data_IF_872859527974
#
_entry.id   IF_872859527974
#
_cell.length_a   1.000
_cell.length_b   1.000
_cell.length_c   1.000
_cell.angle_alpha   90.00
_cell.angle_beta   90.00
_cell.angle_gamma   90.00
#
_symmetry.space_group_name_H-M   'P 1'
#
loop_
_entity.id
_entity.type
_entity.pdbx_description
1 polymer ?
#
# COMPACT_ATOMS: atom_id res chain seq x y z
N UNK A 1 4.07 -35.37 6.95
CA UNK A 1 4.32 -35.57 6.13
C UNK A 1 5.50 -34.80 5.36
N UNK A 2 6.52 -34.68 4.81
CA UNK A 2 7.76 -33.59 4.92
C UNK A 2 7.59 -32.69 4.05
N UNK A 3 7.72 -31.08 4.71
CA UNK A 3 7.16 -29.82 4.30
C UNK A 3 8.74 -29.51 3.11
N UNK A 4 8.50 -29.69 1.88
CA UNK A 4 9.84 -28.84 1.56
C UNK A 4 10.08 -27.21 1.34
N UNK A 5 11.15 -26.85 1.98
CA UNK A 5 11.40 -25.72 1.91
C UNK A 5 11.90 -25.04 0.61
N UNK A 6 11.53 -24.09 -0.30
CA UNK A 6 12.04 -23.54 -1.59
C UNK A 6 12.44 -21.84 -0.58
N UNK A 7 13.86 -22.26 -0.81
CA UNK A 7 14.64 -20.84 -0.67
C UNK A 7 14.96 -19.98 -1.62
N UNK A 8 14.12 -19.00 -2.07
CA UNK A 8 14.29 -18.14 -3.23
C UNK A 8 15.55 -17.54 -3.13
N UNK A 9 16.77 -17.34 -3.82
CA UNK A 9 17.69 -16.95 -3.79
C UNK A 9 17.48 -15.52 -4.90
N UNK A 10 17.40 -14.42 -4.13
CA UNK A 10 17.05 -13.58 -5.06
C UNK A 10 18.79 -12.58 -5.22
N UNK A 11 19.23 -12.39 -6.56
CA UNK A 11 20.17 -11.86 -6.48
C UNK A 11 19.96 -10.30 -6.69
N UNK A 12 20.29 -9.54 -6.15
CA UNK A 12 20.75 -8.06 -5.94
C UNK A 12 21.54 -7.76 -7.19
N UNK A 13 20.80 -6.67 -7.88
CA UNK A 13 21.34 -5.52 -9.01
C UNK A 13 20.49 -4.45 -7.92
N UNK A 14 21.14 -3.17 -7.39
CA UNK A 14 21.02 -2.18 -6.37
C UNK A 14 21.57 -1.12 -7.89
N UNK A 15 20.58 -0.61 -8.28
CA UNK A 15 20.69 0.40 -9.51
C UNK A 15 19.49 2.27 -8.66
N UNK A 16 20.00 2.41 -7.56
CA UNK A 16 19.61 4.13 -7.21
C UNK A 16 19.15 4.22 -8.41
N UNK A 17 17.88 5.16 -8.65
CA UNK A 17 17.60 6.04 -9.50
C UNK A 17 16.51 7.06 -9.37
N UNK A 18 16.62 8.44 -8.57
CA UNK A 18 16.09 9.35 -7.76
C UNK A 18 15.31 10.05 -8.85
N UNK A 19 13.64 9.71 -8.90
CA UNK A 19 13.33 11.02 -9.69
C UNK A 19 12.49 11.60 -9.10
N UNK A 20 12.74 12.89 -9.30
CA UNK A 20 12.15 14.11 -8.44
C UNK A 20 11.62 14.82 -9.44
N UNK A 21 10.09 14.59 -9.36
CA UNK A 21 8.83 15.00 -10.29
C UNK A 21 8.66 16.12 -9.82
N UNK A 22 9.34 17.48 -10.69
CA UNK A 22 8.63 19.27 -10.00
C UNK A 22 7.08 18.75 -10.71
N UNK A 23 6.46 19.78 -10.44
CA UNK A 23 5.32 19.96 -10.43
C UNK A 23 5.52 21.44 -11.10
N UNK A 24 4.44 21.75 -12.54
CA UNK A 24 4.69 22.41 -13.54
C UNK A 24 3.37 24.05 -13.16
N UNK A 25 4.40 24.95 -13.10
CA UNK A 25 3.82 26.03 -13.13
C UNK A 25 2.53 26.46 -13.70
N UNK A 26 1.66 27.59 -13.13
CA UNK A 26 0.47 28.49 -14.12
C UNK A 26 1.51 29.86 -13.85
N UNK A 27 2.06 30.47 -14.75
CA UNK A 27 2.41 31.64 -15.59
C UNK A 27 1.28 32.80 -15.26
N UNK A 28 1.69 33.82 -15.07
CA UNK A 28 1.42 35.04 -15.65
C UNK A 28 2.79 36.90 -15.45
N UNK A 29 3.57 36.78 -15.42
CA UNK A 29 4.17 38.45 -16.00
C UNK A 29 3.97 39.45 -15.43
N UNK A 30 5.18 39.92 -14.64
CA UNK A 30 6.16 41.29 -14.94
C UNK A 30 5.40 42.47 -14.99
N UNK A 31 5.82 43.09 -14.07
CA UNK A 31 6.68 44.19 -13.87
C UNK A 31 7.84 45.32 -12.80
N UNK A 32 8.82 45.53 -13.44
CA UNK A 32 9.47 46.11 -12.38
C UNK A 32 9.00 47.55 -11.78
N UNK A 33 9.23 47.56 -10.55
CA UNK A 33 10.18 49.05 -10.58
C UNK A 33 10.96 49.03 -8.80
N UNK A 34 11.92 49.46 -8.94
CA UNK A 34 13.07 50.07 -7.20
C UNK A 34 12.51 50.82 -6.99
N UNK A 35 12.67 51.12 -5.15
CA UNK A 35 13.36 51.76 -4.55
C UNK A 35 11.93 52.69 -3.36
N UNK A 36 12.51 51.81 -1.75
CA UNK A 36 12.75 53.16 -0.46
C UNK A 36 12.04 53.60 -0.16
N UNK A 37 10.99 52.95 0.62
CA UNK A 37 11.26 54.08 2.28
C UNK A 37 11.19 52.87 2.86
N UNK A 38 11.86 54.00 4.54
CA UNK A 38 12.05 53.66 5.70
C UNK A 38 11.18 53.93 6.65
N UNK A 39 11.44 53.31 8.09
CA UNK A 39 11.39 54.10 9.18
C UNK A 39 9.88 53.57 9.82
N UNK A 40 10.46 52.41 10.89
CA UNK A 40 10.01 52.45 12.69
C UNK A 40 9.07 52.37 12.55
N UNK A 41 8.80 51.57 13.74
CA UNK A 41 7.87 51.73 15.31
C UNK A 41 8.21 50.39 15.72
N UNK A 42 8.95 50.46 16.67
CA UNK A 42 9.09 49.80 18.02
C UNK A 42 8.18 48.86 18.69
N UNK A 43 8.44 48.05 19.23
CA UNK A 43 7.90 47.81 20.74
C UNK A 43 7.56 46.19 21.28
N UNK A 44 8.25 45.26 21.85
CA UNK A 44 8.08 44.80 23.04
C UNK A 44 7.34 43.46 22.84
N UNK A 45 8.13 41.95 23.10
CA UNK A 45 7.75 40.70 24.03
C UNK A 45 6.43 40.38 23.58
N UNK A 46 6.57 38.98 22.70
CA UNK A 46 5.82 37.97 23.17
C UNK A 46 6.42 36.68 22.75
N UNK A 47 7.46 35.98 23.86
CA UNK A 47 7.91 34.88 23.35
C UNK A 47 6.86 33.65 23.19
N UNK A 48 6.03 33.10 22.14
CA UNK A 48 5.03 32.36 21.92
C UNK A 48 6.43 31.14 21.89
N UNK A 49 6.58 30.15 22.76
CA UNK A 49 7.05 28.78 22.50
C UNK A 49 5.97 28.04 21.65
N UNK A 50 6.80 27.87 20.79
CA UNK A 50 5.95 26.57 19.68
C UNK A 50 6.44 25.32 20.56
N UNK A 51 5.05 25.02 20.81
CA UNK A 51 5.09 23.46 21.84
C UNK A 51 4.69 22.40 20.64
N UNK A 52 5.57 22.00 20.28
CA UNK A 52 5.52 20.61 19.67
C UNK A 52 4.13 19.92 19.84
N UNK A 53 3.19 19.41 18.98
CA UNK A 53 2.05 18.80 19.36
C UNK A 53 2.91 17.15 19.27
N UNK A 54 2.84 16.88 19.77
CA UNK A 54 3.43 15.29 20.38
C UNK A 54 3.55 14.80 21.36
N UNK A 55 3.19 15.41 22.97
CA UNK A 55 2.60 14.88 24.04
C UNK A 55 2.06 14.69 24.65
N UNK A 56 0.87 16.16 24.11
CA UNK A 56 -0.49 15.79 24.77
C UNK A 56 -1.61 14.94 24.90
N UNK A 57 -1.85 13.79 24.83
CA UNK A 57 -2.97 13.01 25.13
C UNK A 57 -2.97 11.88 25.77
N UNK A 58 -1.30 11.04 26.02
CA UNK A 58 -1.22 9.03 26.71
C UNK A 58 -1.72 9.19 27.75
N UNK A 59 -2.51 9.75 28.29
CA UNK A 59 -3.38 9.65 29.75
C UNK A 59 -4.13 9.36 29.90
N UNK A 60 -5.32 9.58 28.65
CA UNK A 60 -6.51 9.50 28.56
C UNK A 60 -6.58 8.70 27.30
N UNK A 61 -6.39 8.25 26.59
CA UNK A 61 -6.61 6.97 25.93
C UNK A 61 -6.96 5.77 26.52
N UNK A 62 -7.64 4.51 25.71
CA UNK A 62 -8.61 3.78 25.74
C UNK A 62 -6.81 2.85 26.00
N UNK A 63 -6.40 3.27 24.97
CA UNK A 63 -4.99 1.71 24.54
C UNK A 63 -3.54 2.82 25.56
N UNK A 64 -3.69 3.47 26.65
CA UNK A 64 -2.91 3.79 27.35
C UNK A 64 -1.61 2.41 28.12
N UNK A 65 -2.58 2.05 28.36
CA UNK A 65 -1.96 0.53 28.98
C UNK A 65 -1.06 -0.36 27.63
N UNK A 66 -2.00 -0.51 26.58
CA UNK A 66 -0.99 -1.25 25.37
C UNK A 66 0.29 -0.29 25.32
N UNK A 67 0.17 0.97 24.40
CA UNK A 67 1.31 2.01 24.48
C UNK A 67 2.44 1.67 25.67
N UNK A 68 1.99 1.47 26.94
CA UNK A 68 2.90 1.44 27.92
C UNK A 68 3.46 -0.01 28.29
N UNK A 69 2.99 -0.83 27.72
CA UNK A 69 3.53 -2.19 27.80
C UNK A 69 2.95 -3.38 28.63
N UNK A 70 1.88 -2.60 29.13
CA UNK A 70 1.30 -3.21 30.42
C UNK A 70 -0.17 -4.23 29.91
N UNK A 71 -0.67 -3.99 29.10
CA UNK A 71 -1.88 -4.64 28.27
C UNK A 71 -1.39 -5.57 27.24
N UNK A 72 -1.78 -6.69 27.05
CA UNK A 72 -1.72 -7.47 26.18
C UNK A 72 -2.10 -7.37 24.69
N UNK A 73 -2.22 -7.98 23.79
CA UNK A 73 -3.22 -7.81 22.16
C UNK A 73 -3.34 -9.03 21.74
N UNK A 74 -4.68 -9.54 21.49
CA UNK A 74 -4.86 -10.52 20.72
C UNK A 74 -4.03 -10.74 19.40
N UNK A 75 -3.27 -12.14 18.79
CA UNK A 75 -3.14 -12.42 17.70
C UNK A 75 -3.66 -12.68 17.37
N UNK A 76 -4.53 -12.21 15.84
CA UNK A 76 -5.81 -12.99 14.75
C UNK A 76 -4.93 -13.82 13.89
N UNK A 77 -3.89 -13.58 13.22
CA UNK A 77 -3.88 -13.75 11.62
C UNK A 77 -3.94 -12.61 10.83
N UNK A 78 -5.54 -11.75 11.25
CA UNK A 78 -5.65 -10.81 10.04
C UNK A 78 -4.78 -9.85 8.88
N UNK A 79 -4.92 -10.12 8.16
CA UNK A 79 -4.20 -9.27 7.27
C UNK A 79 -2.62 -9.51 7.04
N UNK A 80 -2.01 -11.08 7.76
CA UNK A 80 -0.76 -11.49 7.87
C UNK A 80 -0.45 -11.97 6.48
N UNK A 81 -0.28 -11.38 5.34
CA UNK A 81 0.35 -11.55 3.63
C UNK A 81 1.64 -10.39 4.00
N UNK A 82 2.48 -10.87 3.92
CA UNK A 82 3.55 -10.15 3.65
C UNK A 82 4.75 -10.57 2.69
N UNK A 83 5.35 -9.35 2.74
CA UNK A 83 7.09 -9.68 1.19
C UNK A 83 8.26 -10.33 2.12
N UNK A 84 8.18 -10.15 3.52
CA UNK A 84 9.90 -10.59 3.88
C UNK A 84 9.40 -11.32 5.09
N UNK A 85 8.55 -11.38 5.85
CA UNK A 85 8.01 -12.62 7.18
C UNK A 85 6.77 -12.18 7.27
N UNK A 86 5.31 -13.52 7.54
CA UNK A 86 4.75 -13.16 7.82
C UNK A 86 4.52 -13.52 9.76
N UNK A 87 3.67 -12.71 10.58
CA UNK A 87 4.17 -12.61 11.98
C UNK A 87 3.34 -13.96 12.36
N UNK A 88 2.66 -15.01 11.57
CA UNK A 88 2.21 -16.67 11.84
C UNK A 88 3.64 -17.57 12.18
N UNK A 89 4.69 -16.74 11.68
CA UNK A 89 6.47 -17.59 11.42
C UNK A 89 6.68 -17.57 13.01
N UNK A 90 6.60 -16.36 13.92
CA UNK A 90 7.06 -16.55 15.42
C UNK A 90 5.81 -15.97 16.35
N UNK A 91 4.33 -15.71 15.92
CA UNK A 91 3.59 -15.49 17.01
C UNK A 91 2.52 -16.60 16.38
N UNK A 92 2.09 -17.00 17.54
CA UNK A 92 0.73 -18.32 17.80
C UNK A 92 -0.95 -17.76 17.79
N UNK A 93 -1.51 -18.08 16.84
CA UNK A 93 -3.23 -17.20 16.59
C UNK A 93 -4.09 -17.81 18.02
N UNK A 94 -4.66 -16.32 18.39
CA UNK A 94 -5.25 -16.50 19.54
C UNK A 94 -4.68 -16.35 21.18
N UNK A 95 -2.98 -16.55 20.61
CA UNK A 95 -1.96 -15.91 21.88
C UNK A 95 -2.29 -13.82 22.09
N UNK A 96 -1.81 -13.91 23.17
CA UNK A 96 -1.89 -12.87 23.59
C UNK A 96 -0.47 -12.24 24.07
N UNK A 97 0.17 -11.13 23.26
CA UNK A 97 1.31 -10.41 23.24
C UNK A 97 1.64 -8.87 23.70
N UNK A 98 2.50 -8.34 24.64
CA UNK A 98 2.77 -6.61 24.57
C UNK A 98 3.59 -6.09 23.35
N UNK A 99 3.32 -5.13 22.82
CA UNK A 99 4.53 -5.05 21.66
C UNK A 99 5.49 -5.06 21.63
N UNK A 100 6.26 -4.77 22.37
CA UNK A 100 7.46 -5.33 23.00
C UNK A 100 8.30 -7.00 22.92
N UNK A 101 6.77 -8.04 23.26
CA UNK A 101 6.83 -9.38 23.12
C UNK A 101 7.27 -9.66 21.63
N UNK A 102 5.99 -9.07 20.73
CA UNK A 102 6.42 -9.17 19.59
C UNK A 102 7.36 -8.83 18.73
N UNK A 103 8.12 -7.49 18.93
CA UNK A 103 9.04 -7.24 18.53
C UNK A 103 10.00 -7.81 19.26
N UNK A 104 10.56 -8.45 20.25
CA UNK A 104 11.00 -9.39 20.94
C UNK A 104 11.14 -10.37 19.40
N UNK A 105 10.02 -11.42 19.62
CA UNK A 105 9.99 -12.22 18.72
C UNK A 105 10.61 -12.00 17.53
N UNK A 106 10.03 -11.10 17.16
CA UNK A 106 10.89 -10.89 15.66
C UNK A 106 12.37 -10.29 15.82
N UNK A 107 13.07 -10.08 16.57
CA UNK A 107 14.58 -9.86 16.62
C UNK A 107 14.82 -10.99 16.58
N UNK A 108 14.57 -12.08 16.75
CA UNK A 108 15.47 -13.61 16.02
C UNK A 108 15.27 -13.66 14.76
N UNK A 109 15.22 -12.69 14.22
CA UNK A 109 15.38 -12.51 12.60
C UNK A 109 16.48 -11.31 12.47
N UNK A 110 17.70 -12.19 11.78
CA UNK A 110 18.81 -11.82 11.36
C UNK A 110 18.63 -10.15 10.78
N UNK A 111 17.79 -10.17 9.92
CA UNK A 111 17.73 -8.17 9.21
C UNK A 111 17.49 -7.44 10.53
N UNK A 112 16.33 -7.78 11.34
CA UNK A 112 15.68 -7.09 12.12
C UNK A 112 16.79 -5.96 13.64
N UNK A 113 16.35 -5.15 13.85
CA UNK A 113 17.82 -3.99 14.87
C UNK A 113 16.97 -4.28 16.56
N UNK A 114 17.70 -4.94 17.27
CA UNK A 114 17.33 -4.93 19.02
C UNK A 114 16.64 -4.04 19.20
N UNK A 115 16.80 -2.74 19.48
CA UNK A 115 15.61 -1.80 19.69
C UNK A 115 14.87 -0.96 18.32
N UNK A 116 13.57 -1.25 18.66
CA UNK A 116 12.45 -1.28 18.01
C UNK A 116 12.02 -0.02 18.37
N UNK A 117 12.02 1.60 16.99
CA UNK A 117 11.14 2.38 17.55
C UNK A 117 9.71 2.47 16.84
N UNK A 118 8.82 2.86 17.97
CA UNK A 118 7.48 2.41 17.81
C UNK A 118 7.12 3.97 18.14
N UNK A 119 6.34 4.08 16.83
CA UNK A 119 4.97 5.34 16.80
C UNK A 119 3.84 4.68 17.35
N UNK A 120 2.60 5.70 17.80
CA UNK A 120 1.47 5.28 17.74
C UNK A 120 0.53 6.27 17.96
N UNK A 121 -0.83 5.90 16.98
CA UNK A 121 -1.59 6.97 16.18
C UNK A 121 -2.89 6.39 16.50
N UNK A 122 -4.07 7.39 16.91
CA UNK A 122 -5.29 7.30 16.95
C UNK A 122 -5.67 7.44 15.43
N UNK A 123 -6.39 6.11 15.07
CA UNK A 123 -7.65 6.40 13.88
C UNK A 123 -8.63 6.27 14.03
N UNK A 124 -9.81 6.43 13.28
CA UNK A 124 -11.08 5.91 13.53
C UNK A 124 -11.55 4.71 12.38
N UNK A 125 -11.48 3.69 12.42
CA UNK A 125 -11.88 2.81 11.10
C UNK A 125 -13.27 2.05 10.68
N UNK A 126 -13.72 2.97 9.79
CA UNK A 126 -15.10 2.95 9.10
C UNK A 126 -15.24 4.00 9.67
N UNK A 127 -15.06 5.43 10.22
CA UNK A 127 -15.60 6.85 10.75
C UNK A 127 -17.08 6.44 11.53
N UNK A 128 -16.44 5.32 12.06
CA UNK A 128 -17.94 5.59 13.43
C UNK A 128 -17.82 6.14 14.54
N UNK A 129 -16.62 6.54 14.83
CA UNK A 129 -16.44 7.54 16.30
C UNK A 129 -15.53 6.45 17.37
N UNK A 130 -15.25 5.55 17.09
CA UNK A 130 -14.69 4.26 18.42
C UNK A 130 -13.33 4.28 17.40
N UNK A 131 -12.56 4.68 18.40
CA UNK A 131 -11.20 5.02 17.90
C UNK A 131 -10.55 3.65 17.78
N UNK A 132 -9.53 2.92 17.10
CA UNK A 132 -8.55 2.07 17.10
C UNK A 132 -7.08 2.82 17.58
N UNK A 133 -5.85 2.06 17.47
CA UNK A 133 -4.50 2.04 17.54
C UNK A 133 -3.78 1.60 16.48
N UNK A 134 -3.12 2.94 15.68
CA UNK A 134 -1.86 2.20 14.87
C UNK A 134 -0.77 2.40 15.66
N UNK A 135 0.06 1.21 15.26
CA UNK A 135 1.17 0.56 15.28
C UNK A 135 2.17 0.95 14.66
N UNK A 136 3.27 1.60 14.46
CA UNK A 136 4.30 1.23 13.26
C UNK A 136 5.55 1.33 13.86
N UNK A 137 6.06 0.19 13.78
CA UNK A 137 7.18 -0.40 14.90
C UNK A 137 8.82 -0.16 13.45
N UNK A 138 9.23 0.50 13.60
CA UNK A 138 10.61 0.44 12.91
C UNK A 138 11.63 -0.63 13.17
N UNK A 139 11.37 -1.43 12.14
CA UNK A 139 12.39 -2.90 12.77
C UNK A 139 13.74 -3.01 12.00
N UNK A 140 13.82 -1.89 11.46
CA UNK A 140 15.58 -1.70 10.95
C UNK A 140 15.21 -0.49 9.81
N UNK A 141 16.34 -0.04 8.93
CA UNK A 141 16.15 1.03 7.94
C UNK A 141 15.54 0.47 6.58
N UNK A 142 15.69 -1.03 6.29
CA UNK A 142 14.40 -1.47 5.27
C UNK A 142 13.31 -1.59 5.74
N UNK A 143 12.89 -2.31 7.27
CA UNK A 143 11.56 -3.27 7.08
C UNK A 143 10.92 -2.37 8.67
N UNK A 144 9.57 -2.20 8.34
CA UNK A 144 9.02 -1.70 9.73
C UNK A 144 7.81 -3.05 9.61
N UNK A 145 6.80 -2.98 10.61
CA UNK A 145 5.68 -3.68 10.87
C UNK A 145 4.82 -2.79 11.40
N UNK A 146 3.25 -2.53 10.45
CA UNK A 146 2.26 -1.71 10.89
C UNK A 146 0.78 -2.77 11.38
N UNK A 147 0.41 -2.27 12.34
CA UNK A 147 -0.73 -3.37 12.91
C UNK A 147 -1.92 -2.28 13.46
N UNK A 148 -3.10 -2.14 13.30
CA UNK A 148 -3.84 -1.45 13.32
C UNK A 148 -4.48 -2.59 14.55
N UNK A 149 -4.87 -1.86 15.74
CA UNK A 149 -5.45 -2.45 17.45
C UNK A 149 -7.04 -1.89 17.50
N UNK A 150 -7.93 -2.82 18.00
CA UNK A 150 -9.40 -2.33 18.34
C UNK A 150 -9.35 -3.32 19.74
N UNK A 151 -9.99 -2.60 20.58
CA UNK A 151 -10.98 -2.84 21.96
C UNK A 151 -12.05 -3.89 21.77
N UNK A 152 -11.78 -5.25 21.78
CA UNK A 152 -13.26 -5.73 21.60
C UNK A 152 -13.48 -6.47 22.68
N UNK A 153 -14.93 -6.43 23.29
CA UNK A 153 -14.96 -7.11 24.89
C UNK A 153 -14.45 -6.85 25.53
N UNK A 154 -13.53 -5.73 26.14
CA UNK A 154 -12.82 -5.45 27.19
C UNK A 154 -11.08 -6.08 26.72
N UNK A 155 -11.26 -6.74 25.58
CA UNK A 155 -9.29 -7.28 25.03
C UNK A 155 -9.23 -6.22 23.94
N UNK A 156 -7.66 -6.22 23.78
CA UNK A 156 -7.03 -5.68 22.79
C UNK A 156 -6.77 -6.66 21.49
N UNK A 157 -7.00 -6.51 20.46
CA UNK A 157 -6.99 -7.57 19.40
C UNK A 157 -6.57 -6.53 18.35
N UNK A 158 -5.24 -7.60 17.59
CA UNK A 158 -4.33 -6.94 16.38
C UNK A 158 -5.97 -7.29 15.13
N UNK A 159 -6.29 -6.53 14.50
CA UNK A 159 -7.50 -6.25 13.44
C UNK A 159 -6.68 -6.68 12.18
N UNK A 160 -5.25 -6.06 12.21
CA UNK A 160 -4.88 -5.99 10.64
C UNK A 160 -2.96 -5.96 11.24
N UNK A 161 -2.12 -6.65 10.63
CA UNK A 161 -0.68 -6.61 11.11
C UNK A 161 0.10 -7.17 9.49
N UNK A 162 0.89 -6.08 8.93
CA UNK A 162 1.56 -5.98 8.18
C UNK A 162 2.98 -5.77 7.79
N UNK A 163 3.63 -6.58 7.58
CA UNK A 163 4.99 -5.87 7.38
C UNK A 163 5.46 -4.99 5.76
N UNK A 164 6.65 -4.19 6.05
CA UNK A 164 6.72 -3.06 4.76
C UNK A 164 8.57 -3.27 4.81
N UNK A 165 8.91 -2.89 3.41
CA UNK A 165 10.30 -3.20 3.10
C UNK A 165 10.62 -2.25 2.22
N UNK A 166 12.02 -2.10 1.81
CA UNK A 166 12.86 -0.92 0.81
C UNK A 166 11.47 -0.84 -0.67
N UNK A 167 10.93 -2.67 -0.88
CA UNK A 167 10.38 -2.12 -2.19
C UNK A 167 8.91 -2.52 -1.92
N UNK A 168 8.37 -2.61 -0.65
CA UNK A 168 6.83 -2.95 -0.34
C UNK A 168 6.13 -1.38 0.53
N UNK A 169 6.05 -0.68 0.38
CA UNK A 169 5.25 0.47 1.61
C UNK A 169 3.91 0.45 1.33
N UNK A 170 3.41 0.60 2.63
CA UNK A 170 1.98 0.89 2.69
C UNK A 170 1.64 2.32 3.21
N UNK A 171 -0.03 2.78 3.44
CA UNK A 171 -0.23 3.78 3.81
C UNK A 171 -1.66 3.82 4.27
N UNK A 172 -1.58 3.68 5.72
CA UNK A 172 -3.30 3.64 6.68
C UNK A 172 -3.19 4.72 6.66
N UNK A 173 -4.85 4.79 6.55
CA UNK A 173 -5.41 6.50 6.50
C UNK A 173 -6.16 6.46 8.02
N UNK A 174 -6.82 7.66 7.86
CA UNK A 174 -7.46 7.91 9.62
C UNK A 174 -8.81 6.81 9.33
N UNK A 175 -9.27 6.48 8.76
CA UNK A 175 -10.63 6.09 8.57
C UNK A 175 -10.35 4.44 8.43
N UNK A 176 -8.65 4.29 8.08
CA UNK A 176 -8.91 2.31 8.30
C UNK A 176 -8.36 1.88 6.94
N UNK A 177 -8.28 2.83 6.06
CA UNK A 177 -8.41 2.36 4.46
C UNK A 177 -6.67 2.24 4.19
N UNK A 178 -6.51 1.22 3.24
CA UNK A 178 -5.01 0.77 3.54
C UNK A 178 -4.38 0.64 1.82
N UNK A 179 -3.70 1.51 1.62
CA UNK A 179 -3.30 1.65 -0.04
C UNK A 179 -1.81 0.96 0.52
N UNK A 180 -1.29 -0.08 -0.56
CA UNK A 180 -0.41 -0.29 -0.43
C UNK A 180 0.20 -0.62 -2.01
N UNK A 181 1.31 -0.14 -2.03
CA UNK A 181 2.50 -0.19 -3.21
C UNK A 181 3.81 -1.40 -3.04
N UNK A 182 3.96 -1.97 -4.05
CA UNK A 182 5.34 -2.63 -4.40
C UNK A 182 5.53 -2.94 -5.96
N UNK A 183 6.78 -3.01 -5.71
CA UNK A 183 7.44 -2.68 -7.28
C UNK A 183 8.37 -4.61 -7.16
N UNK A 184 7.71 -5.55 -8.03
CA UNK A 184 8.55 -6.68 -8.40
C UNK A 184 8.92 -6.74 -9.79
N UNK A 185 9.18 -5.84 -10.23
CA UNK A 185 10.50 -5.08 -11.25
C UNK A 185 10.52 -3.77 -11.51
N UNK A 186 11.64 -3.70 -12.80
CA UNK A 186 11.52 -2.27 -13.00
C UNK A 186 10.10 -1.75 -14.12
N UNK A 187 9.37 -2.54 -14.23
CA UNK A 187 8.07 -1.90 -15.50
C UNK A 187 7.14 -2.75 -14.28
N UNK A 188 7.07 -3.38 -13.61
CA UNK A 188 6.08 -4.33 -13.02
C UNK A 188 5.61 -3.38 -11.18
N UNK A 189 4.60 -2.97 -11.21
CA UNK A 189 4.56 -2.60 -9.96
C UNK A 189 3.04 -2.75 -9.75
N UNK A 190 2.32 -3.17 -8.20
CA UNK A 190 1.88 -3.93 -7.93
C UNK A 190 1.13 -2.80 -6.89
N UNK A 191 -0.23 -2.62 -6.78
CA UNK A 191 -0.98 -1.66 -5.72
C UNK A 191 -2.36 -2.52 -5.21
N UNK A 192 -2.24 -2.67 -3.63
CA UNK A 192 -3.03 -3.55 -3.26
C UNK A 192 -4.55 -2.71 -2.55
N UNK A 193 -5.34 -2.36 -2.34
CA UNK A 193 -6.74 -1.72 -1.79
C UNK A 193 -6.77 -2.66 -0.43
N UNK A 194 -7.21 -2.47 0.79
CA UNK A 194 -7.47 -3.01 1.68
C UNK A 194 -8.43 -2.50 2.76
N UNK A 195 -9.36 -2.82 3.74
CA UNK A 195 -9.45 -1.86 4.91
C UNK A 195 -9.78 -2.82 6.40
N UNK A 196 -9.79 -1.87 7.24
CA UNK A 196 -10.51 -2.76 8.42
C UNK A 196 -11.49 -1.35 8.88
N UNK A 197 -12.65 -2.84 8.81
CA UNK A 197 -14.11 -1.84 9.16
C UNK A 197 -14.47 -1.45 10.62
N UNK A 198 -15.61 -0.84 10.90
CA UNK A 198 -15.61 -0.23 12.48
C UNK A 198 -15.49 -1.42 13.43
N UNK A 199 -16.28 -3.16 12.63
CA UNK A 199 -16.17 -4.00 13.43
C UNK A 199 -14.46 -4.06 13.82
N UNK A 200 -13.57 -4.02 13.26
CA UNK A 200 -12.29 -4.60 13.28
C UNK A 200 -11.72 -5.77 12.25
N UNK A 201 -13.07 -6.06 11.56
CA UNK A 201 -12.59 -7.09 10.42
C UNK A 201 -11.63 -6.17 8.98
N UNK A 202 -10.47 -6.73 8.89
CA UNK A 202 -9.68 -6.69 7.68
C UNK A 202 -10.31 -7.03 6.46
N UNK A 203 -10.15 -6.51 5.65
CA UNK A 203 -10.90 -6.98 4.16
C UNK A 203 -10.37 -6.31 3.02
N UNK A 204 -9.70 -7.60 2.44
CA UNK A 204 -8.85 -7.17 1.14
C UNK A 204 -10.12 -6.81 -0.10
N UNK A 205 -10.01 -5.41 -0.89
CA UNK A 205 -11.03 -4.61 -1.40
C UNK A 205 -10.37 -5.68 -3.22
N UNK A 206 -9.34 -5.14 -3.45
CA UNK A 206 -8.29 -5.48 -4.61
C UNK A 206 -7.20 -5.04 -4.84
N UNK A 207 -6.71 -6.24 -5.79
CA UNK A 207 -5.12 -5.44 -6.02
C UNK A 207 -4.93 -5.14 -7.79
N UNK A 208 -3.93 -4.56 -8.07
CA UNK A 208 -3.90 -4.77 -9.56
C UNK A 208 -2.50 -4.23 -9.75
N UNK A 209 -1.85 -5.43 -10.88
CA UNK A 209 -0.57 -5.53 -11.27
C UNK A 209 -0.51 -4.62 -12.10
N UNK A 210 0.34 -3.30 -12.48
CA UNK A 210 0.14 -2.44 -13.65
C UNK A 210 1.98 -3.11 -14.43
N UNK A 211 2.09 -3.27 -15.49
CA UNK A 211 3.18 -3.61 -16.48
C UNK A 211 2.92 -2.22 -17.31
N UNK A 212 4.50 -1.75 -17.29
CA UNK A 212 4.59 -1.10 -18.41
C UNK A 212 5.80 -1.47 -19.35
N UNK A 213 5.40 -0.91 -20.81
CA UNK A 213 5.95 -0.82 -21.94
C UNK A 213 6.27 -2.62 -21.95
N UNK A 214 5.61 -3.07 -22.95
CA UNK A 214 5.41 -4.46 -23.10
C UNK A 214 6.81 -4.80 -24.12
N UNK A 215 7.01 -6.18 -24.42
CA UNK A 215 7.80 -6.77 -25.04
C UNK A 215 7.18 -6.97 -26.20
N UNK A 216 8.26 -8.49 -27.25
CA UNK A 216 7.40 -8.87 -28.57
C UNK A 216 6.03 -9.44 -28.23
N UNK A 217 5.65 -10.08 -26.75
CA UNK A 217 4.41 -10.95 -26.18
C UNK A 217 4.78 -9.81 -24.54
N UNK A 218 3.19 -10.26 -24.35
CA UNK A 218 2.78 -10.17 -23.19
C UNK A 218 2.37 -11.86 -22.40
N UNK A 219 3.21 -12.03 -21.38
CA UNK A 219 2.99 -13.29 -21.21
C UNK A 219 2.42 -13.37 -19.71
N UNK A 220 0.94 -14.40 -19.75
CA UNK A 220 0.49 -14.82 -18.61
C UNK A 220 0.92 -16.04 -18.01
N UNK A 221 0.66 -16.39 -17.03
CA UNK A 221 1.47 -16.97 -16.09
C UNK A 221 0.16 -17.68 -15.31
N UNK A 222 -0.28 -19.03 -15.58
CA UNK A 222 -1.72 -19.65 -15.05
C UNK A 222 -0.83 -21.30 -14.39
N UNK A 223 -0.29 -20.81 -13.22
CA UNK A 223 0.45 -22.18 -12.33
C UNK A 223 1.59 -22.49 -13.57
N UNK A 224 1.71 -23.75 -13.88
CA UNK A 224 3.05 -24.39 -14.82
C UNK A 224 2.48 -23.97 -16.51
N UNK A 225 1.12 -23.12 -16.42
CA UNK A 225 0.86 -23.19 -17.70
C UNK A 225 1.31 -21.61 -18.44
N UNK A 226 2.08 -20.92 -19.83
CA UNK A 226 2.26 -19.74 -20.21
C UNK A 226 1.18 -19.37 -20.92
N UNK A 227 0.10 -18.63 -21.45
CA UNK A 227 -0.14 -17.98 -22.49
C UNK A 227 0.32 -16.71 -23.25
N UNK A 228 1.01 -16.33 -24.02
CA UNK A 228 1.89 -15.00 -24.81
C UNK A 228 0.94 -14.56 -25.57
N UNK A 229 1.03 -13.59 -25.13
CA UNK A 229 0.11 -12.66 -25.77
C UNK A 229 0.66 -11.98 -27.25
N UNK A 230 0.93 -12.23 -28.55
CA UNK A 230 1.81 -11.24 -29.33
C UNK A 230 1.27 -9.69 -29.30
N UNK A 231 2.00 -8.87 -29.15
CA UNK A 231 1.76 -7.52 -28.90
C UNK A 231 2.35 -6.61 -30.66
N UNK A 232 2.48 -7.52 -31.79
CA UNK A 232 3.73 -7.67 -33.20
C UNK A 232 2.19 -6.47 -34.02
N UNK A 233 3.03 -5.40 -34.41
CA UNK A 233 2.50 -4.23 -34.67
C UNK A 233 1.63 -3.55 -34.06
N UNK A 234 1.49 -2.88 -32.95
CA UNK A 234 1.23 -2.22 -31.72
C UNK A 234 3.16 -1.23 -31.23
N UNK A 235 2.47 -0.34 -30.98
CA UNK A 235 3.43 0.35 -30.13
C UNK A 235 3.21 0.01 -28.93
N UNK A 236 4.21 -1.37 -28.28
CA UNK A 236 4.27 -2.13 -27.39
C UNK A 236 5.15 -1.24 -26.03
N UNK A 237 6.21 -0.34 -26.67
CA UNK A 237 6.90 0.47 -26.01
C UNK A 237 5.77 1.31 -24.87
N UNK A 238 4.80 1.53 -25.52
CA UNK A 238 4.12 2.94 -24.91
C UNK A 238 2.72 2.20 -24.47
N UNK A 239 2.34 1.17 -24.67
CA UNK A 239 1.40 0.16 -23.24
C UNK A 239 1.50 -0.09 -22.38
N UNK A 240 0.67 0.56 -21.17
CA UNK A 240 0.70 -0.48 -20.18
C UNK A 240 -0.53 -1.65 -19.88
N UNK A 241 -0.52 -2.70 -19.39
CA UNK A 241 -1.54 -3.83 -18.99
C UNK A 241 -1.78 -3.50 -17.56
N UNK A 242 -2.80 -3.49 -16.66
CA UNK A 242 -3.62 -3.49 -15.31
C UNK A 242 -4.11 -4.95 -15.57
N UNK A 243 -3.66 -5.44 -14.57
CA UNK A 243 -4.23 -7.02 -13.85
C UNK A 243 -4.76 -6.88 -12.65
N UNK A 244 -5.83 -6.76 -12.85
CA UNK A 244 -7.04 -6.51 -11.28
C UNK A 244 -7.68 -7.91 -11.04
N UNK A 245 -7.62 -7.91 -9.51
CA UNK A 245 -7.66 -8.81 -9.09
C UNK A 245 -8.51 -8.97 -7.24
N UNK A 246 -9.58 -9.87 -6.91
CA UNK A 246 -9.67 -9.60 -6.14
C UNK A 246 -9.95 -10.49 -4.65
N UNK A 247 -8.88 -11.48 -4.83
CA UNK A 247 -8.51 -12.83 -3.94
C UNK A 247 -6.99 -12.58 -3.75
N UNK A 248 -6.75 -12.01 -1.93
CA UNK A 248 -5.43 -11.57 -1.89
C UNK A 248 -4.31 -13.31 -1.94
N UNK A 249 -4.78 -14.36 -1.83
CA UNK A 249 -4.07 -15.30 -2.02
C UNK A 249 -3.81 -15.32 -3.79
N UNK A 250 -2.85 -15.90 -4.29
CA UNK A 250 -1.97 -15.61 -5.47
C UNK A 250 -2.60 -17.09 -6.08
N UNK A 251 -3.14 -18.24 -5.57
CA UNK A 251 -3.45 -19.49 -6.30
C UNK A 251 -4.58 -19.05 -6.57
N UNK A 252 -5.30 -18.21 -5.73
CA UNK A 252 -6.99 -18.23 -5.85
C UNK A 252 -7.16 -16.99 -6.82
N UNK A 253 -6.46 -16.25 -7.42
CA UNK A 253 -6.88 -15.00 -7.91
C UNK A 253 -7.19 -15.42 -9.32
N UNK A 254 -8.53 -14.53 -9.73
CA UNK A 254 -9.00 -14.41 -10.96
C UNK A 254 -9.08 -12.84 -11.41
N UNK A 255 -8.22 -12.88 -12.92
CA UNK A 255 -8.02 -11.25 -13.12
C UNK A 255 -8.97 -11.29 -14.06
N UNK A 256 -9.03 -9.84 -14.20
CA UNK A 256 -9.61 -9.07 -15.63
C UNK A 256 -8.51 -7.74 -15.94
N UNK A 257 -8.72 -7.63 -16.78
CA UNK A 257 -8.16 -6.96 -17.79
C UNK A 257 -8.04 -5.40 -17.96
N UNK A 258 -7.15 -4.33 -17.78
CA UNK A 258 -7.46 -2.52 -18.23
C UNK A 258 -6.19 -2.74 -19.18
N UNK A 259 -6.48 -1.74 -20.19
CA UNK A 259 -4.90 -1.04 -20.91
C UNK A 259 -4.99 0.28 -20.89
N UNK A 260 -3.92 1.12 -20.58
CA UNK A 260 -3.58 2.40 -21.60
C UNK A 260 -2.61 2.47 -22.18
N UNK A 261 -2.38 3.70 -22.67
CA UNK A 261 -1.35 4.25 -23.36
C UNK A 261 -0.11 5.34 -23.00
N UNK A 262 0.75 5.61 -22.63
CA UNK A 262 1.66 6.79 -22.14
C UNK A 262 2.88 7.56 -22.89
N UNK A 263 2.90 8.21 -22.65
CA UNK A 263 4.06 8.92 -23.25
C UNK A 263 5.41 8.50 -22.79
N UNK A 264 6.85 9.41 -23.49
CA UNK A 264 8.23 9.08 -22.91
C UNK A 264 8.41 9.60 -21.67
N UNK A 265 7.50 10.29 -20.61
CA UNK A 265 7.45 10.43 -19.29
C UNK A 265 6.72 9.94 -18.38
N UNK A 266 6.01 8.80 -19.13
CA UNK A 266 5.37 8.21 -18.40
C UNK A 266 3.52 8.90 -18.08
N UNK A 267 3.44 9.81 -18.79
CA UNK A 267 2.26 10.34 -18.88
C UNK A 267 1.30 9.58 -19.45
N UNK A 268 0.25 9.19 -18.92
CA UNK A 268 -0.62 8.55 -19.51
C UNK A 268 -1.88 9.74 -20.69
N UNK A 269 -1.55 9.11 -21.85
CA UNK A 269 -2.35 9.72 -22.72
C UNK A 269 -3.16 8.57 -23.58
N UNK A 270 -4.30 9.58 -24.21
CA UNK A 270 -5.04 9.47 -25.17
C UNK A 270 -4.79 9.88 -27.24
N UNK A 271 -4.40 9.14 -27.62
CA UNK A 271 -4.16 9.43 -29.09
C UNK A 271 -5.21 8.29 -29.83
N UNK A 272 -5.32 8.91 -31.59
CA UNK A 272 -6.36 7.59 -32.07
C UNK A 272 -5.33 6.37 -32.25
N UNK A 273 -4.63 6.66 -32.86
CA UNK A 273 -3.51 4.99 -32.88
C UNK A 273 -3.28 4.81 -31.40
N UNK A 274 -2.99 4.56 -30.40
CA UNK A 274 -3.20 4.29 -29.36
C UNK A 274 -4.41 3.55 -28.78
N UNK A 275 -5.45 4.12 -29.28
CA UNK A 275 -6.82 3.58 -28.73
C UNK A 275 -7.16 2.48 -30.06
N UNK A 276 -6.63 2.91 -31.34
CA UNK A 276 -6.60 1.54 -32.25
C UNK A 276 -5.53 0.40 -31.32
N UNK A 277 -4.75 0.68 -31.03
CA UNK A 277 -3.58 -0.73 -30.28
C UNK A 277 -4.00 -1.61 -29.06
N UNK A 278 -4.67 -0.43 -28.57
CA UNK A 278 -5.24 -0.88 -27.14
C UNK A 278 -6.64 -1.95 -27.89
N UNK A 279 -7.47 -1.20 -28.25
CA UNK A 279 -8.71 -2.45 -29.30
C UNK A 279 -8.42 -3.77 -29.93
N UNK A 280 -7.34 -3.42 -30.51
CA UNK A 280 -6.48 -4.66 -31.15
C UNK A 280 -5.91 -5.75 -30.07
N UNK A 281 -4.80 -5.16 -29.15
CA UNK A 281 -4.71 -6.16 -28.11
C UNK A 281 -5.69 -6.63 -27.12
N UNK A 282 -7.04 -5.62 -26.71
CA UNK A 282 -8.37 -6.19 -26.38
C UNK A 282 -8.80 -7.23 -26.74
N UNK A 283 -8.53 -7.84 -28.10
CA UNK A 283 -8.83 -8.60 -29.26
C UNK A 283 -8.88 -9.31 -28.88
N UNK A 284 -6.89 -9.47 -28.47
CA UNK A 284 -6.08 -10.48 -28.48
C UNK A 284 -6.47 -11.45 -26.95
N UNK A 285 -6.47 -10.41 -26.06
CA UNK A 285 -7.02 -11.32 -24.64
C UNK A 285 -7.92 -11.70 -24.86
N UNK A 286 -9.32 -11.56 -25.14
CA UNK A 286 -10.36 -11.86 -25.29
C UNK A 286 -10.60 -13.84 -26.15
N UNK A 287 -10.00 -13.33 -27.52
CA UNK A 287 -9.42 -14.32 -28.24
C UNK A 287 -9.06 -15.72 -27.15
N UNK A 288 -7.99 -15.63 -26.21
CA UNK A 288 -7.36 -16.20 -25.19
C UNK A 288 -8.33 -16.33 -24.03
N UNK A 289 -9.88 -16.05 -23.91
CA UNK A 289 -10.60 -15.89 -23.08
C UNK A 289 -10.34 -15.37 -22.10
N UNK A 290 -9.90 -13.81 -21.84
CA UNK A 290 -9.49 -13.21 -20.60
C UNK A 290 -10.42 -12.44 -20.75
N UNK A 291 -10.99 -11.58 -19.70
CA UNK A 291 -12.28 -10.33 -19.13
C UNK A 291 -11.06 -9.09 -19.75
N UNK A 292 -11.69 -8.11 -20.11
CA UNK A 292 -11.40 -7.18 -20.43
C UNK A 292 -12.39 -6.34 -20.60
N UNK A 293 -12.26 -5.15 -19.57
CA UNK A 293 -13.13 -3.91 -19.44
C UNK A 293 -12.33 -2.75 -19.83
N UNK A 294 -13.08 -1.70 -20.27
CA UNK A 294 -12.42 -0.15 -20.50
C UNK A 294 -13.13 0.44 -19.06
N UNK A 295 -12.75 1.85 -18.73
CA UNK A 295 -12.71 2.73 -17.58
C UNK A 295 -14.25 2.20 -16.99
N UNK A 296 -14.82 2.67 -17.50
CA UNK A 296 -16.23 2.31 -16.77
C UNK A 296 -16.93 0.97 -16.69
N UNK A 297 -16.31 0.19 -17.39
CA UNK A 297 -16.56 -1.58 -16.85
C UNK A 297 -15.58 -1.88 -15.43
N UNK A 298 -14.14 -1.12 -15.61
CA UNK A 298 -13.51 -1.22 -14.21
C UNK A 298 -14.01 -0.87 -13.35
N UNK A 299 -14.64 0.44 -13.18
CA UNK A 299 -15.23 0.99 -12.19
C UNK A 299 -16.78 0.48 -11.74
N UNK A 300 -17.08 -0.45 -12.68
CA UNK A 300 -18.47 -0.88 -12.78
C UNK A 300 -18.05 -2.23 -11.73
N UNK A 301 -17.14 -2.87 -11.89
CA UNK A 301 -17.18 -4.06 -11.07
C UNK A 301 -15.78 -3.74 -9.73
N UNK A 302 -15.19 -2.72 -9.91
CA UNK A 302 -14.77 -2.14 -8.61
C UNK A 302 -16.32 -1.40 -8.00
N UNK A 303 -17.14 -1.11 -8.01
CA UNK A 303 -18.35 -0.71 -7.25
C UNK A 303 -19.17 -1.94 -6.97
N UNK A 304 -19.76 -3.16 -7.74
CA UNK A 304 -20.00 -4.35 -7.66
C UNK A 304 -19.02 -4.82 -6.51
N UNK A 305 -17.95 -4.67 -6.15
CA UNK A 305 -16.88 -5.53 -5.28
C UNK A 305 -17.34 -4.68 -4.11
N UNK A 306 -17.71 -3.52 -4.32
CA UNK A 306 -17.55 -2.42 -2.81
C UNK A 306 -19.06 -2.87 -2.11
N UNK A 307 -20.12 -3.08 -2.80
CA UNK A 307 -21.41 -3.44 -2.60
C UNK A 307 -21.27 -4.81 -1.68
N UNK A 308 -20.39 -5.83 -2.31
CA UNK A 308 -19.82 -7.23 -1.63
C UNK A 308 -19.51 -7.01 -0.20
N UNK A 309 -18.43 -6.42 -0.06
CA UNK A 309 -17.72 -6.44 0.91
C UNK A 309 -18.00 -5.40 1.89
N UNK A 310 -18.99 -4.61 1.96
CA UNK A 310 -19.22 -3.03 2.68
C UNK A 310 -18.39 -2.34 2.88
N UNK A 311 -17.76 -1.93 1.70
CA UNK A 311 -17.07 -0.93 1.32
C UNK A 311 -17.90 0.11 1.52
N UNK A 312 -17.49 1.22 2.33
CA UNK A 312 -18.24 2.35 2.58
C UNK A 312 -17.20 3.65 1.79
N UNK A 313 -17.12 4.13 1.21
CA UNK A 313 -16.66 5.40 0.76
C UNK A 313 -17.14 5.76 1.71
N UNK A 314 -16.22 6.92 2.30
CA UNK A 314 -16.31 8.07 3.01
C UNK A 314 -16.16 9.34 2.65
#
# INVERSE_FOLDING_TARGET
MKRKKYMAIVMMVLVASTMVGCNENASENVSESIVENAAEYTGEDATEQSTDSTEDNIADSVYADVESGNAKVEYTGKGDSTVYLELSQVLTESESYTIDEICEALNQIEDFQNEVDITYSIIDCGSDGESELLVEAQLSAMYSLDMIIKKVDDKYVICYARDNSDRATEKINEDGTIERYFSSAYNIHDTEYSFVDAAGEYKFYYGVTETLSLFDTYDIYEGDSKISISTEGLDAEHIAVQEYYFEENYDDREYFYSFYTFDDNYGKVETEEGKADLAELGVRFKDEGYLVYDQDGIDAVLRDREDEIGYTKL
#
